data_IF_765413986407
#
_entry.id   IF_765413986407
#
_cell.length_a   1.000
_cell.length_b   1.000
_cell.length_c   1.000
_cell.angle_alpha   90.00
_cell.angle_beta   90.00
_cell.angle_gamma   90.00
#
_symmetry.space_group_name_H-M   'P 1'
#
loop_
_entity.id
_entity.type
_entity.pdbx_description
1 polymer ?
#
# COMPACT_ATOMS: atom_id res chain seq x y z
N UNK A 1 -4.14 -17.14 6.23
CA UNK A 1 -3.39 -16.37 5.74
C UNK A 1 -4.95 -15.19 5.71
N UNK A 2 -4.89 -14.07 5.66
CA UNK A 2 -6.08 -13.32 5.16
C UNK A 2 -5.92 -12.23 4.11
N UNK A 3 -6.52 -11.65 3.26
CA UNK A 3 -6.74 -11.36 2.21
C UNK A 3 -6.79 -9.84 2.15
N UNK A 4 -6.30 -8.48 2.02
CA UNK A 4 -7.32 -7.57 1.24
C UNK A 4 -7.40 -6.73 0.00
N UNK A 5 -7.95 -7.16 -1.08
CA UNK A 5 -7.40 -6.94 -2.34
C UNK A 5 -8.65 -5.48 -2.97
N UNK A 6 -8.64 -4.59 -3.55
CA UNK A 6 -8.77 -3.85 -3.91
C UNK A 6 -8.26 -3.08 -5.24
N UNK A 7 -9.30 -2.85 -6.29
CA UNK A 7 -8.85 -2.31 -7.84
C UNK A 7 -9.23 -1.24 -8.11
N UNK A 8 -8.46 -0.50 -9.32
CA UNK A 8 -8.88 0.44 -9.38
C UNK A 8 -8.30 0.76 -10.85
N UNK A 9 -8.75 2.26 -11.37
CA UNK A 9 -8.68 1.93 -13.22
C UNK A 9 -8.16 3.49 -13.21
N UNK A 10 -6.92 3.68 -13.32
CA UNK A 10 -5.90 5.01 -13.08
C UNK A 10 -5.91 5.70 -14.39
N UNK A 11 -6.54 6.86 -15.09
CA UNK A 11 -6.26 7.65 -16.19
C UNK A 11 -4.78 7.92 -16.88
N UNK A 12 -3.88 7.02 -16.27
CA UNK A 12 -2.42 7.54 -16.86
C UNK A 12 -1.28 5.66 -16.97
N UNK A 13 -0.80 6.22 -17.40
CA UNK A 13 0.40 5.37 -18.22
C UNK A 13 1.18 4.55 -16.35
N UNK A 14 1.18 3.11 -16.40
CA UNK A 14 1.93 2.44 -15.30
C UNK A 14 3.47 3.31 -14.91
N UNK A 15 4.00 3.79 -16.17
CA UNK A 15 5.12 4.73 -15.67
C UNK A 15 4.59 5.71 -14.98
N UNK A 16 4.18 6.46 -15.23
CA UNK A 16 3.30 7.77 -14.76
C UNK A 16 2.80 7.38 -13.18
N UNK A 17 2.22 6.40 -13.00
CA UNK A 17 1.86 5.56 -11.21
C UNK A 17 3.25 5.36 -10.60
N UNK A 18 3.97 4.54 -11.27
CA UNK A 18 4.97 4.13 -10.53
C UNK A 18 5.51 5.15 -9.94
N UNK A 19 5.89 6.44 -10.78
CA UNK A 19 6.46 7.30 -10.23
C UNK A 19 6.15 8.15 -8.94
N UNK A 20 5.15 7.89 -8.76
CA UNK A 20 4.20 8.62 -7.48
C UNK A 20 4.29 7.28 -6.79
N UNK A 21 4.26 6.21 -6.66
CA UNK A 21 4.16 5.46 -5.90
C UNK A 21 5.33 4.85 -5.07
N UNK A 22 6.59 5.20 -5.85
CA UNK A 22 8.35 5.13 -5.10
C UNK A 22 8.70 6.04 -4.57
N UNK A 23 7.87 7.47 -4.72
CA UNK A 23 8.55 8.29 -4.19
C UNK A 23 8.02 8.70 -3.30
N UNK A 24 8.23 7.55 -1.70
CA UNK A 24 7.73 7.62 -0.50
C UNK A 24 8.00 8.72 0.39
N UNK A 25 9.10 9.84 0.14
CA UNK A 25 9.35 11.07 0.84
C UNK A 25 8.41 11.91 0.87
N UNK A 26 7.19 11.81 -0.42
CA UNK A 26 5.93 12.93 -0.80
C UNK A 26 4.78 11.91 -0.08
N UNK A 27 4.63 11.03 -0.12
CA UNK A 27 3.67 10.11 1.03
C UNK A 27 2.81 11.12 1.63
N UNK A 28 3.48 11.93 2.80
CA UNK A 28 2.63 12.91 3.43
C UNK A 28 2.02 13.77 2.85
N UNK A 29 2.20 13.80 1.64
CA UNK A 29 1.15 15.06 0.88
C UNK A 29 0.07 14.63 0.01
N UNK A 30 -0.19 12.96 0.12
CA UNK A 30 -1.30 12.73 -0.58
C UNK A 30 -1.96 10.99 0.26
N UNK A 31 -1.13 10.40 0.59
CA UNK A 31 -1.33 9.28 1.01
C UNK A 31 -2.09 8.88 2.43
N UNK A 32 -3.31 8.64 2.51
CA UNK A 32 -4.27 9.12 3.35
C UNK A 32 -4.18 7.71 4.14
N UNK A 33 -3.17 6.80 4.38
CA UNK A 33 -3.36 5.69 4.76
C UNK A 33 -1.60 5.22 5.72
N UNK A 34 -0.90 5.35 4.59
CA UNK A 34 0.68 5.27 4.86
C UNK A 34 0.75 6.85 4.51
N UNK A 35 0.96 7.54 6.00
CA UNK A 35 1.04 9.09 6.03
C UNK A 35 2.39 9.93 5.96
N UNK A 36 3.51 8.76 6.12
CA UNK A 36 4.90 9.29 5.71
C UNK A 36 5.55 8.28 5.52
N UNK A 37 6.32 8.13 4.49
CA UNK A 37 7.42 7.08 4.44
C UNK A 37 8.96 7.51 3.83
N UNK A 38 10.06 7.03 4.39
CA UNK A 38 11.19 7.29 3.55
C UNK A 38 12.37 5.80 3.27
N UNK A 39 13.19 6.36 2.38
CA UNK A 39 13.81 5.22 1.68
C UNK A 39 14.10 4.91 0.31
N UNK A 40 14.82 4.54 -0.28
CA UNK A 40 15.00 3.97 -1.27
C UNK A 40 13.95 2.94 -2.36
N UNK A 41 13.80 3.21 -3.94
CA UNK A 41 12.87 2.47 -4.14
C UNK A 41 13.88 1.24 -5.37
N UNK A 42 14.41 0.69 -4.36
CA UNK A 42 15.33 -0.55 -4.89
C UNK A 42 14.91 -2.08 -3.64
N UNK A 43 14.93 -3.17 -4.88
CA UNK A 43 14.81 -4.47 -3.70
C UNK A 43 15.96 -4.79 -2.73
N UNK A 44 15.02 -4.86 -1.60
CA UNK A 44 16.02 -5.31 -0.46
C UNK A 44 15.70 -3.78 0.36
N UNK A 45 15.23 -3.01 -0.14
CA UNK A 45 15.93 -1.54 0.43
C UNK A 45 14.71 -1.64 1.93
N UNK A 46 15.69 -0.91 3.27
CA UNK A 46 14.35 -0.93 4.50
C UNK A 46 13.47 0.45 3.86
N UNK A 47 12.46 0.72 4.17
CA UNK A 47 11.52 1.68 3.88
C UNK A 47 11.14 2.12 5.27
N UNK A 48 11.32 3.25 5.75
CA UNK A 48 10.49 3.75 6.78
C UNK A 48 9.23 4.43 7.15
N UNK A 49 8.30 3.78 7.31
CA UNK A 49 6.87 4.07 7.75
C UNK A 49 5.87 3.89 8.96
N UNK A 50 4.77 5.10 8.81
CA UNK A 50 3.77 5.61 9.67
C UNK A 50 2.75 5.29 9.01
N UNK A 51 1.76 4.18 9.43
CA UNK A 51 0.60 4.36 8.51
C UNK A 51 -0.61 4.61 9.88
N UNK A 52 -1.48 4.35 9.48
CA UNK A 52 -2.95 4.60 10.02
C UNK A 52 -3.03 3.20 10.44
N UNK A 53 -3.74 2.95 11.86
CA UNK A 53 -3.87 1.67 12.05
C UNK A 53 -5.45 1.33 12.09
N UNK A 54 -5.80 0.41 10.96
CA UNK A 54 -7.38 0.59 10.67
C UNK A 54 -8.35 -0.15 12.43
N UNK A 55 -7.50 -1.11 12.37
CA UNK A 55 -8.37 -1.73 13.83
C UNK A 55 -8.06 -1.16 14.68
N UNK A 56 -7.31 0.22 15.04
CA UNK A 56 -7.04 0.63 16.43
C UNK A 56 -8.35 1.90 16.53
N UNK A 57 -7.63 2.93 17.64
CA UNK A 57 -8.57 4.08 18.11
C UNK A 57 -8.38 5.07 16.50
N UNK A 58 -9.55 5.74 16.33
CA UNK A 58 -9.25 6.52 15.22
C UNK A 58 -8.43 7.52 15.40
N UNK A 59 -7.66 7.77 14.51
CA UNK A 59 -6.29 8.35 13.92
C UNK A 59 -4.74 8.14 14.81
N UNK A 60 -5.19 6.48 15.75
CA UNK A 60 -4.09 6.35 15.95
C UNK A 60 -3.15 5.28 14.87
N UNK A 61 -1.89 5.41 14.80
CA UNK A 61 -0.66 5.35 13.97
C UNK A 61 0.35 4.46 14.38
N UNK A 62 1.02 4.19 13.45
CA UNK A 62 2.18 2.65 13.79
C UNK A 62 3.42 3.60 13.01
N UNK A 63 4.55 3.51 13.50
CA UNK A 63 5.51 3.74 12.79
C UNK A 63 6.78 2.40 12.90
N UNK A 64 6.98 2.16 11.43
CA UNK A 64 7.86 0.87 11.16
C UNK A 64 8.58 0.79 10.49
N UNK A 65 9.82 0.27 10.25
CA UNK A 65 10.93 -0.25 9.17
C UNK A 65 10.51 -1.31 8.62
N UNK A 66 9.96 -1.30 7.41
CA UNK A 66 9.40 -2.82 6.24
C UNK A 66 10.34 -2.80 5.59
N UNK A 67 10.75 -4.42 4.67
CA UNK A 67 11.82 -4.30 4.05
C UNK A 67 10.56 -4.32 2.39
N UNK A 68 11.81 -3.55 1.24
CA UNK A 68 11.35 -3.74 -0.02
C UNK A 68 10.66 -5.10 -0.78
N UNK A 69 10.13 -5.93 -0.81
CA UNK A 69 10.41 -7.74 -1.07
C UNK A 69 9.90 -7.53 -2.49
N UNK A 70 9.87 -6.73 -3.20
CA UNK A 70 9.18 -6.89 -4.76
C UNK A 70 9.41 -5.15 -4.84
N UNK A 71 10.46 -4.72 -6.03
CA UNK A 71 10.44 -3.18 -6.70
C UNK A 71 10.79 -3.89 -8.12
N UNK A 72 9.97 -3.93 -9.52
CA UNK A 72 9.55 -3.92 -10.42
C UNK A 72 8.94 -2.73 -11.18
N UNK A 73 10.33 -1.95 -11.72
CA UNK A 73 9.57 -0.81 -12.19
C UNK A 73 8.31 -0.64 -13.36
N UNK A 74 7.59 0.47 -12.79
CA UNK A 74 5.71 0.20 -13.63
C UNK A 74 5.62 -1.09 -13.39
N UNK A 75 5.41 -2.32 -12.72
CA UNK A 75 4.60 -3.17 -12.43
C UNK A 75 4.33 -3.80 -10.90
N UNK A 76 5.36 -4.21 -10.26
CA UNK A 76 4.68 -4.29 -8.88
C UNK A 76 5.50 -3.58 -7.95
N UNK A 77 5.44 -3.58 -7.05
CA UNK A 77 6.11 -2.85 -5.30
C UNK A 77 5.63 -3.75 -4.56
N UNK A 78 6.18 -4.24 -3.33
CA UNK A 78 5.43 -5.08 -1.98
C UNK A 78 6.66 -4.72 -1.20
N UNK A 79 6.23 -4.49 0.10
CA UNK A 79 6.74 -4.43 1.05
C UNK A 79 6.76 -4.92 2.30
N UNK A 80 7.28 -5.81 2.98
CA UNK A 80 7.24 -6.67 4.30
C UNK A 80 7.53 -6.36 5.61
N UNK A 81 6.60 -6.22 6.75
CA UNK A 81 6.78 -5.86 7.85
C UNK A 81 6.34 -7.30 8.86
N UNK A 82 6.69 -7.92 9.91
CA UNK A 82 6.33 -8.66 11.04
C UNK A 82 6.75 -8.53 12.07
N UNK A 83 6.14 -9.25 13.30
CA UNK A 83 6.25 -8.90 14.55
C UNK A 83 6.57 -10.53 14.47
N UNK A 84 7.56 -11.31 14.90
CA UNK A 84 7.70 -13.04 15.12
C UNK A 84 6.58 -13.54 15.67
N UNK A 85 6.15 -14.30 14.86
CA UNK A 85 4.97 -15.58 15.60
C UNK A 85 3.85 -14.58 15.51
N UNK A 86 3.19 -13.55 15.97
CA UNK A 86 2.21 -12.68 16.28
C UNK A 86 1.67 -12.18 14.94
N UNK A 87 2.50 -11.21 13.83
CA UNK A 87 1.85 -10.37 12.61
C UNK A 87 2.83 -10.95 12.01
N UNK A 88 2.54 -10.99 10.46
CA UNK A 88 2.83 -10.91 9.28
C UNK A 88 2.24 -10.17 8.11
N UNK A 89 2.61 -8.79 7.34
CA UNK A 89 1.87 -8.34 6.01
C UNK A 89 2.73 -8.04 5.49
N UNK A 90 2.34 -8.08 4.15
CA UNK A 90 2.71 -7.63 2.82
C UNK A 90 1.80 -7.23 2.05
N UNK A 91 2.49 -5.71 2.15
CA UNK A 91 1.32 -4.80 1.61
C UNK A 91 1.75 -4.67 -0.21
N UNK A 92 1.02 -4.66 -1.06
CA UNK A 92 1.37 -4.92 -2.23
C UNK A 92 0.20 -3.97 -3.52
N UNK A 93 1.27 -3.52 -4.50
CA UNK A 93 0.79 -2.85 -5.98
C UNK A 93 1.20 -3.78 -6.95
N UNK A 94 0.32 -3.69 -7.66
CA UNK A 94 0.62 -4.41 -8.66
C UNK A 94 -0.02 -3.39 -10.11
N UNK A 95 0.62 -3.34 -11.10
CA UNK A 95 0.39 -2.40 -12.59
C UNK A 95 0.13 -2.85 -13.55
N UNK A 96 -0.75 -2.74 -14.08
CA UNK A 96 -1.32 -3.64 -15.38
C UNK A 96 -1.67 -2.70 -16.40
N UNK A 97 -1.05 -2.63 -17.58
CA UNK A 97 -1.50 -1.31 -18.93
C UNK A 97 -3.40 -2.23 -19.20
N UNK A 98 -3.72 -0.97 -19.49
CA UNK A 98 -5.26 -1.20 -19.49
C UNK A 98 -5.49 -0.01 -20.68
N UNK A 99 -5.56 -0.21 -22.01
CA UNK A 99 -6.08 0.94 -22.84
C UNK A 99 -4.91 1.56 -22.62
N UNK A 100 -5.35 3.14 -22.36
CA UNK A 100 -4.31 4.19 -22.37
C UNK A 100 -4.15 4.54 -20.31
N UNK A 101 -4.48 3.76 -19.78
CA UNK A 101 -4.71 3.98 -18.35
C UNK A 101 -3.70 2.38 -17.84
N UNK A 102 -4.19 2.35 -16.61
CA UNK A 102 -3.12 1.24 -15.60
C UNK A 102 -4.67 0.75 -15.14
N UNK A 103 -4.66 -0.59 -14.64
CA UNK A 103 -5.21 -1.21 -13.80
C UNK A 103 -4.45 -1.48 -12.69
N UNK A 104 -4.73 -0.67 -10.90
CA UNK A 104 -4.16 -1.31 -9.96
C UNK A 104 -4.77 -2.63 -9.43
N UNK A 105 -3.98 -2.97 -8.65
CA UNK A 105 -4.08 -3.92 -7.69
C UNK A 105 -3.77 -3.48 -6.55
N UNK A 106 -4.22 -3.01 -5.58
CA UNK A 106 -3.79 -2.78 -4.05
C UNK A 106 -4.25 -3.93 -3.11
N UNK A 107 -3.55 -4.23 -2.31
CA UNK A 107 -3.84 -5.12 -1.26
C UNK A 107 -3.27 -5.26 0.25
N UNK A 108 -3.14 -6.00 0.84
CA UNK A 108 -2.02 -7.04 2.08
C UNK A 108 -2.29 -8.27 1.86
N UNK A 109 -1.52 -8.98 2.27
CA UNK A 109 -1.80 -10.34 3.08
C UNK A 109 -1.22 -10.14 4.52
N UNK A 110 -2.02 -10.74 5.18
CA UNK A 110 -2.12 -10.74 6.52
C UNK A 110 -1.80 -12.11 7.44
N UNK A 111 -0.83 -12.61 8.14
CA UNK A 111 -0.36 -13.52 8.16
C UNK A 111 -0.41 -13.82 9.80
N UNK A 112 0.37 -14.55 10.55
CA UNK A 112 0.71 -14.65 12.01
C UNK A 112 -0.97 -14.78 12.69
N UNK A 113 -0.73 -15.39 13.80
CA UNK A 113 -1.55 -15.18 15.14
C UNK A 113 -2.97 -13.98 14.73
N UNK A 114 -2.12 -12.63 14.82
CA UNK A 114 -3.23 -11.78 14.98
C UNK A 114 -3.34 -11.70 13.51
N UNK A 115 -2.83 -11.80 12.26
CA UNK A 115 -3.22 -11.47 10.78
C UNK A 115 -4.52 -12.55 10.63
N UNK A 116 -4.12 -13.79 10.72
CA UNK A 116 -5.25 -14.86 10.97
C UNK A 116 -6.45 -14.82 11.89
N UNK A 117 -6.53 -14.17 12.54
CA UNK A 117 -7.33 -13.96 13.56
C UNK A 117 -8.52 -13.03 13.23
N UNK A 118 -8.06 -12.10 11.93
CA UNK A 118 -8.86 -11.33 11.65
C UNK A 118 -10.03 -11.96 10.89
N UNK A 119 -11.19 -11.59 11.24
CA UNK A 119 -12.76 -11.55 10.35
C UNK A 119 -12.86 -10.94 8.92
N UNK A 120 -13.31 -12.34 8.08
CA UNK A 120 -13.40 -11.52 6.41
C UNK A 120 -14.23 -10.52 6.54
N UNK A 121 -15.56 -10.31 7.52
CA UNK A 121 -16.32 -9.08 7.48
C UNK A 121 -15.93 -7.64 8.21
N UNK A 122 -14.99 -8.12 9.13
CA UNK A 122 -14.23 -6.65 9.59
C UNK A 122 -13.26 -6.04 8.99
N UNK A 123 -12.38 -6.93 7.90
CA UNK A 123 -11.38 -6.41 6.78
C UNK A 123 -12.29 -5.79 5.78
N UNK A 124 -13.41 -6.39 5.68
CA UNK A 124 -14.42 -5.22 4.27
C UNK A 124 -14.92 -3.79 5.08
N UNK A 125 -14.76 -4.19 6.33
CA UNK A 125 -15.66 -2.70 7.13
C UNK A 125 -14.55 -1.93 7.51
N UNK A 126 -13.36 -2.52 7.90
CA UNK A 126 -12.44 -1.43 9.05
C UNK A 126 -11.44 -1.07 8.12
N UNK A 127 -10.94 -1.88 7.09
CA UNK A 127 -9.70 -1.99 6.13
C UNK A 127 -9.87 -1.54 4.72
N UNK A 128 -10.35 -2.42 4.41
CA UNK A 128 -10.88 -2.17 2.32
C UNK A 128 -11.08 -0.28 2.26
N UNK A 129 -12.29 0.68 3.34
CA UNK A 129 -12.03 1.21 2.47
C UNK A 129 -11.01 2.42 3.04
N UNK A 130 -10.03 2.16 3.51
CA UNK A 130 -8.58 2.70 3.71
C UNK A 130 -8.01 2.55 2.53
N UNK A 131 -7.64 1.12 2.22
CA UNK A 131 -7.12 0.90 0.71
C UNK A 131 -7.88 1.37 -0.46
N UNK A 132 -8.98 1.74 -0.18
CA UNK A 132 -9.85 1.90 -1.72
C UNK A 132 -9.63 3.70 -1.59
N UNK A 133 -9.51 4.18 -0.32
CA UNK A 133 -9.01 5.99 0.08
C UNK A 133 -7.66 6.47 -0.45
N UNK A 134 -6.65 5.15 -0.68
CA UNK A 134 -5.16 5.31 -1.05
C UNK A 134 -5.77 5.44 -2.74
N UNK A 135 -5.87 4.55 -3.13
CA UNK A 135 -6.52 4.05 -4.78
C UNK A 135 -6.71 5.43 -5.55
N UNK A 136 -7.82 6.07 -4.41
CA UNK A 136 -8.64 7.30 -5.05
C UNK A 136 -7.45 8.60 -5.07
N UNK A 137 -6.50 8.98 -3.76
CA UNK A 137 -5.92 9.36 -3.86
C UNK A 137 -4.35 9.68 -4.43
N UNK A 138 -4.34 8.26 -4.80
CA UNK A 138 -3.51 8.25 -5.92
C UNK A 138 -3.50 8.50 -7.24
N UNK A 139 -5.09 8.27 -7.41
CA UNK A 139 -5.04 8.56 -8.85
C UNK A 139 -5.04 10.04 -9.57
N UNK A 140 -5.90 10.72 -8.12
CA UNK A 140 -5.67 12.40 -8.12
C UNK A 140 -4.17 12.53 -8.21
N UNK A 141 -3.52 12.19 -7.24
CA UNK A 141 -1.68 12.37 -7.13
C UNK A 141 -1.09 12.51 -8.87
N UNK A 142 -1.51 10.96 -9.18
CA UNK A 142 -0.65 11.24 -10.63
C UNK A 142 -1.62 12.46 -11.95
N UNK A 143 -2.75 12.70 -11.65
CA UNK A 143 -3.43 13.34 -12.20
C UNK A 143 -2.80 14.87 -11.78
N UNK A 144 -2.35 15.31 -10.97
CA UNK A 144 -1.51 16.72 -10.37
C UNK A 144 -0.35 16.30 -11.07
N UNK A 145 0.46 15.50 -10.90
CA UNK A 145 2.40 15.94 -11.16
C UNK A 145 2.16 15.47 -13.01
N UNK A 146 1.43 14.74 -13.50
CA UNK A 146 1.35 14.54 -14.77
C UNK A 146 1.11 14.98 -15.31
#
# INVERSE_FOLDING_TARGET
MKHIRTEALIPASPDKVWAVLVDFGRYHEWNPLNIAASGEARPGAKIRTTFLNPGGKPGATITQTVTLTTCEPGRALAWSGSVPLLFKGRHHFTLTPEGSGTRLVHGEDLGGLIGNGFKDDQLLRDFVPHYEAVNVALARRVAEVG
#
